data_IF_948745854077
#
_entry.id   IF_948745854077
#
_cell.length_a   1.000
_cell.length_b   1.000
_cell.length_c   1.000
_cell.angle_alpha   90.00
_cell.angle_beta   90.00
_cell.angle_gamma   90.00
#
_symmetry.space_group_name_H-M   'P 1'
#
loop_
_entity.id
_entity.type
_entity.pdbx_description
1 polymer ?
#
# COMPACT_ATOMS: atom_id res chain seq x y z
N UNK A 1 -16.05 -22.66 34.57
CA UNK A 1 -15.04 -22.26 33.51
C UNK A 1 -15.64 -22.31 32.02
N UNK A 2 -17.39 -22.27 31.72
CA UNK A 2 -17.33 -21.32 30.88
C UNK A 2 -17.15 -20.34 30.30
N UNK A 3 -17.96 -19.70 31.27
CA UNK A 3 -17.51 -18.11 30.45
C UNK A 3 -16.72 -17.36 29.75
N UNK A 4 -14.86 -17.62 30.26
CA UNK A 4 -13.71 -16.75 30.07
C UNK A 4 -13.87 -17.59 28.69
N UNK A 5 -14.15 -18.99 28.27
CA UNK A 5 -13.89 -19.33 27.09
C UNK A 5 -14.81 -18.62 26.00
N UNK A 6 -16.04 -18.33 26.22
CA UNK A 6 -16.84 -17.75 25.08
C UNK A 6 -16.23 -15.90 24.82
N UNK A 7 -16.06 -15.35 25.92
CA UNK A 7 -15.44 -14.13 25.70
C UNK A 7 -14.52 -14.11 25.32
N UNK A 8 -13.20 -15.12 25.03
CA UNK A 8 -11.90 -14.98 24.49
C UNK A 8 -12.68 -15.24 22.79
N UNK A 9 -13.38 -16.19 22.39
CA UNK A 9 -13.81 -16.82 21.45
C UNK A 9 -14.44 -15.16 20.37
N UNK A 10 -15.51 -14.55 21.62
CA UNK A 10 -16.12 -13.67 21.19
C UNK A 10 -14.94 -12.01 20.78
N UNK A 11 -13.94 -12.14 21.25
CA UNK A 11 -13.06 -10.84 21.50
C UNK A 11 -12.47 -11.46 19.78
N UNK A 12 -12.01 -12.51 19.91
CA UNK A 12 -10.97 -12.93 18.44
C UNK A 12 -12.39 -12.77 17.39
N UNK A 13 -13.58 -13.12 17.36
CA UNK A 13 -14.05 -13.08 16.18
C UNK A 13 -14.18 -11.12 15.98
N UNK A 14 -14.31 -10.47 16.90
CA UNK A 14 -14.24 -8.79 17.05
C UNK A 14 -13.20 -8.55 16.42
N UNK A 15 -12.16 -8.86 16.53
CA UNK A 15 -10.80 -8.58 16.37
C UNK A 15 -10.70 -8.69 14.73
N UNK A 16 -11.40 -10.07 14.45
CA UNK A 16 -10.81 -10.56 12.65
C UNK A 16 -12.25 -9.74 12.20
N UNK A 17 -13.25 -9.45 12.98
CA UNK A 17 -14.44 -8.27 11.85
C UNK A 17 -13.51 -6.96 11.72
N UNK A 18 -13.01 -6.19 12.95
CA UNK A 18 -12.44 -5.04 12.30
C UNK A 18 -11.27 -5.47 11.57
N UNK A 19 -10.02 -6.13 11.47
CA UNK A 19 -8.89 -6.67 11.19
C UNK A 19 -9.40 -6.49 9.60
N UNK A 20 -10.86 -7.38 9.07
CA UNK A 20 -11.13 -7.67 7.64
C UNK A 20 -11.70 -5.93 6.98
N UNK A 21 -12.48 -5.94 7.90
CA UNK A 21 -12.86 -4.27 7.39
C UNK A 21 -11.47 -3.49 7.37
N UNK A 22 -10.79 -2.82 7.88
CA UNK A 22 -9.81 -2.24 7.57
C UNK A 22 -8.94 -2.88 6.48
N UNK A 23 -8.84 -3.74 6.24
CA UNK A 23 -8.24 -4.25 4.88
C UNK A 23 -9.13 -4.08 4.03
N UNK A 24 -10.21 -3.84 4.05
CA UNK A 24 -11.62 -4.09 2.73
C UNK A 24 -11.84 -3.02 2.36
N UNK A 25 -11.36 -1.68 3.42
CA UNK A 25 -11.06 0.18 3.54
C UNK A 25 -10.38 0.36 2.83
N UNK A 26 -8.89 -0.18 3.05
CA UNK A 26 -7.69 0.42 2.58
C UNK A 26 -7.39 1.50 2.97
N UNK A 27 -6.90 2.14 4.40
CA UNK A 27 -6.54 3.47 4.31
C UNK A 27 -5.60 3.59 3.96
N UNK A 28 -5.63 5.02 4.05
CA UNK A 28 -4.71 5.75 3.85
C UNK A 28 -3.27 5.15 4.22
N UNK A 29 -2.20 4.85 3.67
CA UNK A 29 -0.87 4.42 4.13
C UNK A 29 0.02 4.21 2.98
N UNK A 30 1.23 4.56 3.30
CA UNK A 30 2.84 4.62 3.03
C UNK A 30 3.61 3.56 2.55
N UNK A 31 3.47 2.89 1.51
CA UNK A 31 3.81 1.96 0.75
C UNK A 31 5.26 1.49 0.38
N UNK A 32 5.87 0.37 0.56
CA UNK A 32 7.12 0.49 -0.45
C UNK A 32 6.74 -0.72 -1.88
N UNK A 33 7.02 -0.13 -2.74
CA UNK A 33 7.73 -0.82 -3.77
C UNK A 33 8.22 -1.02 -4.60
N UNK A 34 8.67 -1.82 -5.96
CA UNK A 34 9.49 -2.29 -6.86
C UNK A 34 8.92 -2.17 -7.89
N UNK A 35 9.37 -1.07 -9.06
CA UNK A 35 9.36 -0.81 -10.25
C UNK A 35 9.89 -1.95 -11.44
N UNK A 36 8.83 -2.50 -11.66
CA UNK A 36 9.66 -4.02 -12.69
C UNK A 36 9.73 -3.78 -14.25
N UNK A 37 9.07 -2.46 -14.50
CA UNK A 37 9.00 -1.61 -15.74
C UNK A 37 7.89 -1.90 -16.60
N UNK A 38 6.99 -2.46 -15.37
CA UNK A 38 4.98 -2.95 -16.42
C UNK A 38 4.40 -2.15 -15.20
N UNK A 39 4.33 -2.38 -13.50
CA UNK A 39 3.59 -2.23 -12.58
C UNK A 39 4.92 -2.22 -11.03
N UNK A 40 4.24 -1.86 -10.40
CA UNK A 40 4.64 -1.09 -9.10
C UNK A 40 4.63 -2.59 -8.29
N UNK A 41 5.14 -3.51 -7.79
CA UNK A 41 5.44 -4.70 -6.71
C UNK A 41 5.13 -4.03 -5.43
N UNK A 42 4.26 -4.22 -4.51
CA UNK A 42 4.05 -4.10 -3.45
C UNK A 42 4.15 -5.05 -2.33
N UNK A 43 5.15 -6.00 -2.39
CA UNK A 43 5.41 -7.34 -1.97
C UNK A 43 5.06 -8.00 -3.13
N UNK A 44 3.97 -8.48 -2.95
CA UNK A 44 3.31 -9.86 -4.11
C UNK A 44 2.25 -9.33 -4.81
N UNK A 45 1.82 -7.97 -4.82
CA UNK A 45 0.53 -7.30 -5.47
C UNK A 45 1.32 -6.71 -6.71
N UNK A 46 0.95 -6.59 -7.87
CA UNK A 46 0.97 -6.23 -8.67
C UNK A 46 0.12 -4.68 -8.39
N UNK A 47 0.67 -3.35 -8.47
CA UNK A 47 0.08 -2.23 -8.96
C UNK A 47 0.05 -1.68 -10.32
N UNK A 48 -1.19 -1.85 -10.88
CA UNK A 48 -1.40 -1.29 -12.27
C UNK A 48 -0.88 0.20 -11.85
N UNK A 49 -0.09 0.54 -13.16
CA UNK A 49 0.71 2.05 -13.52
C UNK A 49 -0.80 2.96 -13.92
N UNK A 50 -2.19 2.56 -14.29
CA UNK A 50 -2.96 3.02 -14.15
C UNK A 50 -3.64 4.02 -12.93
N UNK A 51 -3.37 3.54 -12.07
CA UNK A 51 -3.66 3.88 -10.46
C UNK A 51 -2.74 4.39 -9.94
N UNK A 52 -1.51 4.78 -10.91
CA UNK A 52 -0.33 5.54 -10.47
C UNK A 52 -0.42 7.02 -11.03
N UNK A 53 -0.36 8.10 -9.86
CA UNK A 53 -0.24 9.61 -9.89
C UNK A 53 0.70 9.63 -9.80
N UNK A 54 1.05 11.47 -9.98
CA UNK A 54 2.26 11.63 -9.62
C UNK A 54 3.69 11.91 -10.46
N UNK A 55 4.28 12.90 -10.78
CA UNK A 55 5.17 13.73 -11.39
C UNK A 55 6.54 12.42 -11.94
N UNK A 56 6.34 11.93 -10.29
CA UNK A 56 7.80 11.00 -10.66
C UNK A 56 7.19 9.75 -11.31
N UNK A 57 6.20 9.64 -11.88
CA UNK A 57 5.92 8.11 -12.63
C UNK A 57 6.63 8.14 -14.14
N UNK A 58 6.62 9.24 -14.64
CA UNK A 58 7.84 9.45 -15.92
C UNK A 58 8.79 9.26 -16.01
N UNK A 59 9.73 9.29 -14.49
CA UNK A 59 10.97 9.08 -14.39
C UNK A 59 11.42 7.58 -13.68
N UNK A 60 10.45 6.91 -13.59
CA UNK A 60 10.26 4.93 -13.09
C UNK A 60 11.49 4.46 -13.98
N UNK A 61 12.30 3.74 -13.84
CA UNK A 61 13.32 2.94 -14.37
C UNK A 61 13.02 1.02 -13.82
N UNK A 62 13.30 0.50 -14.18
CA UNK A 62 12.88 -1.09 -13.97
C UNK A 62 13.71 -1.48 -12.61
N UNK A 63 13.74 -2.19 -11.92
CA UNK A 63 14.23 -2.52 -10.32
C UNK A 63 14.57 -0.74 -9.71
N UNK A 64 13.68 0.09 -9.90
CA UNK A 64 13.67 0.97 -8.56
C UNK A 64 12.76 0.83 -7.71
N UNK A 65 13.40 1.01 -6.62
CA UNK A 65 12.54 1.22 -5.03
C UNK A 65 11.73 2.41 -5.06
N UNK A 66 10.71 2.26 -4.56
CA UNK A 66 9.74 3.73 -4.77
C UNK A 66 8.88 3.74 -3.45
N UNK A 67 8.58 4.86 -2.91
CA UNK A 67 7.63 5.20 -1.75
C UNK A 67 6.37 5.49 -2.41
N UNK A 68 5.46 5.34 -2.06
CA UNK A 68 4.22 5.41 -2.48
C UNK A 68 3.28 5.88 -1.17
N UNK A 69 2.38 6.84 -1.70
CA UNK A 69 0.97 7.26 -1.06
C UNK A 69 0.08 6.98 -1.49
N UNK A 70 -0.75 5.25 -0.59
CA UNK A 70 -1.98 5.22 -0.85
C UNK A 70 -3.03 6.43 -0.35
N UNK A 71 -4.28 6.74 -1.04
CA UNK A 71 -5.16 7.23 -0.51
C UNK A 71 -6.25 6.45 -0.01
N UNK A 72 -7.37 6.86 0.55
CA UNK A 72 -8.52 6.88 1.50
C UNK A 72 -9.04 5.39 0.14
N UNK A 73 -9.34 4.49 0.61
CA UNK A 73 -10.08 3.66 -0.55
C UNK A 73 -9.07 2.31 -1.63
N UNK A 74 -7.67 3.10 -1.41
CA UNK A 74 -6.57 2.65 -2.63
C UNK A 74 -7.20 2.09 -3.89
N UNK A 75 -7.48 3.61 -4.29
CA UNK A 75 -7.73 3.62 -5.64
C UNK A 75 -6.74 4.27 -6.55
N UNK A 76 -6.38 5.31 -6.08
CA UNK A 76 -4.93 6.09 -6.46
C UNK A 76 -3.72 5.89 -5.11
N UNK A 77 -2.37 5.69 -6.04
CA UNK A 77 -0.97 5.78 -5.22
C UNK A 77 -0.40 7.01 -6.17
N UNK A 78 0.49 7.39 -4.90
CA UNK A 78 0.91 9.26 -5.71
C UNK A 78 2.85 8.38 -5.02
N UNK A 79 3.36 8.55 -6.05
CA UNK A 79 5.24 8.48 -6.23
C UNK A 79 6.03 9.94 -4.96
N UNK A 80 5.75 9.14 -3.97
CA UNK A 80 6.45 10.29 -3.22
C UNK A 80 7.75 10.65 -3.88
N UNK A 81 8.54 9.51 -3.90
CA UNK A 81 10.15 9.36 -4.09
C UNK A 81 11.08 7.67 -4.25
N UNK A 82 11.44 8.03 -5.31
CA UNK A 82 12.21 7.15 -5.85
C UNK A 82 13.14 7.15 -4.73
N UNK A 83 13.64 5.80 -4.39
CA UNK A 83 14.96 5.79 -3.39
C UNK A 83 16.04 5.38 -3.42
N UNK A 84 17.14 6.15 -3.04
CA UNK A 84 18.56 6.48 -3.46
C UNK A 84 18.63 7.19 -4.45
N UNK A 85 18.31 7.70 -5.15
CA UNK A 85 18.02 9.03 -6.41
C UNK A 85 17.87 10.18 -5.33
N UNK A 86 18.07 11.45 -5.79
CA UNK A 86 17.92 12.39 -5.51
C UNK A 86 16.87 13.37 -5.14
N UNK A 87 15.45 13.48 -4.58
CA UNK A 87 14.65 14.15 -5.47
C UNK A 87 14.49 15.22 -6.30
N UNK A 88 13.99 15.41 -7.42
CA UNK A 88 14.25 16.21 -8.61
C UNK A 88 13.31 16.89 -8.69
N UNK A 89 13.46 18.32 -8.49
CA UNK A 89 12.04 19.41 -8.24
C UNK A 89 12.15 19.92 -9.70
N UNK A 90 12.67 19.52 -10.94
CA UNK A 90 13.13 20.24 -12.04
C UNK A 90 12.01 18.80 -13.27
N UNK A 91 11.60 19.71 -14.19
CA UNK A 91 11.27 18.81 -15.48
C UNK A 91 10.94 20.16 -16.42
#
# INVERSE_FOLDING_TARGET
MSDKNTAHELLSTIKAIVDNYMKARKPTSVLLGTYNGTSIMVGSLPLPMSMVSGNMKGKLVSGDKVRLLRNDGGREYYVLEIIGKPYQIGG
#
